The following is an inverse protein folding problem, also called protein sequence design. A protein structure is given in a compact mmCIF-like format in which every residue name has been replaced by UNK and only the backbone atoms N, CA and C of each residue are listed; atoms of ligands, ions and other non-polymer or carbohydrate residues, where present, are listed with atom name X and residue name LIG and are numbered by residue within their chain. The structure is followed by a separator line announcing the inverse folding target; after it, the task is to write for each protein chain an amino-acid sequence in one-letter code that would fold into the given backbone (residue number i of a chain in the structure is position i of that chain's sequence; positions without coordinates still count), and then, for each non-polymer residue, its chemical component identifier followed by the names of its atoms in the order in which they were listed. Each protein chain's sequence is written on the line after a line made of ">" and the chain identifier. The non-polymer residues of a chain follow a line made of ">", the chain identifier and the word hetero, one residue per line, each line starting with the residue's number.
data_IF_565917530583
#
_entry.id   IF_565917530583
#
_cell.length_a   1.000
_cell.length_b   1.000
_cell.length_c   1.000
_cell.angle_alpha   90.00
_cell.angle_beta   90.00
_cell.angle_gamma   90.00
#
_symmetry.space_group_name_H-M   'P 1'
#
loop_
_entity.id
_entity.type
_entity.pdbx_description
1 polymer ?
#
# COMPACT_ATOMS: atom_id res chain seq x y z
N UNK A 1 -9.03 7.31 2.55
CA UNK A 1 -8.04 7.59 3.79
C UNK A 1 -7.23 8.98 3.38
N UNK A 2 -6.44 9.45 4.59
CA UNK A 2 -5.65 10.48 4.17
C UNK A 2 -4.21 9.91 3.48
N UNK A 3 -3.54 10.39 3.02
CA UNK A 3 -1.97 9.79 2.22
C UNK A 3 -1.21 9.24 4.08
N UNK A 4 -1.36 10.03 4.67
CA UNK A 4 -0.10 10.08 5.74
C UNK A 4 -1.28 8.51 7.07
N UNK A 5 -2.41 8.57 6.74
CA UNK A 5 -3.45 6.65 7.24
C UNK A 5 -2.73 5.76 6.61
N UNK A 6 -2.57 5.91 4.98
CA UNK A 6 -2.58 4.48 4.23
C UNK A 6 -0.99 4.20 4.52
N UNK A 7 0.05 5.22 5.02
CA UNK A 7 0.89 4.56 5.44
C UNK A 7 1.74 4.11 6.64
N UNK A 8 0.92 4.90 7.60
CA UNK A 8 0.50 3.85 9.00
C UNK A 8 0.05 2.62 8.61
N UNK A 9 -1.25 2.63 7.90
CA UNK A 9 -1.85 1.26 7.69
C UNK A 9 -0.82 0.47 7.30
N UNK A 10 -0.49 0.70 6.07
CA UNK A 10 0.33 -0.15 5.39
C UNK A 10 1.52 -0.50 6.12
N UNK A 11 2.07 -0.03 7.16
CA UNK A 11 3.06 -0.43 7.88
C UNK A 11 2.35 -1.27 8.86
N UNK A 12 1.48 -0.91 9.31
CA UNK A 12 1.25 -2.31 10.17
C UNK A 12 0.33 -3.58 9.96
N UNK A 13 0.14 -3.04 8.18
CA UNK A 13 -0.21 -4.25 7.56
C UNK A 13 0.79 -5.51 7.53
N UNK A 14 2.22 -5.04 6.81
CA UNK A 14 3.03 -5.44 6.30
C UNK A 14 3.75 -6.26 8.09
N UNK A 15 3.65 -5.59 8.79
CA UNK A 15 4.71 -6.04 10.07
C UNK A 15 3.38 -7.19 10.97
N UNK A 16 2.02 -7.03 10.68
CA UNK A 16 1.33 -8.38 11.16
C UNK A 16 1.27 -9.65 10.37
N UNK A 17 1.22 -9.13 8.97
CA UNK A 17 1.12 -9.96 7.91
C UNK A 17 2.39 -10.99 7.34
N UNK A 18 3.53 -10.54 7.50
CA UNK A 18 4.88 -10.55 6.82
C UNK A 18 4.73 -10.61 5.40
N UNK A 19 3.90 -9.88 5.07
CA UNK A 19 4.14 -9.64 3.58
C UNK A 19 4.44 -7.92 2.52
N UNK A 20 4.83 -7.91 1.63
CA UNK A 20 4.98 -6.83 1.19
C UNK A 20 3.57 -5.86 0.94
N UNK A 21 3.81 -4.68 1.25
CA UNK A 21 2.43 -3.78 1.41
C UNK A 21 2.64 -2.70 0.22
N UNK A 22 1.99 -1.89 -0.44
CA UNK A 22 1.99 -1.36 -1.50
C UNK A 22 1.02 -0.66 -1.24
N UNK A 23 1.51 0.68 -0.59
CA UNK A 23 0.29 1.98 -0.51
C UNK A 23 0.34 2.56 -2.09
N UNK A 24 -0.48 2.55 -2.54
CA UNK A 24 -0.87 3.89 -4.11
C UNK A 24 -2.24 4.52 -3.76
N UNK A 25 -2.64 5.12 -4.95
CA UNK A 25 -3.18 6.57 -4.88
C UNK A 25 -4.62 6.19 -6.19
N UNK A 26 -5.50 5.77 -5.76
CA UNK A 26 -6.56 5.80 -6.90
C UNK A 26 -6.84 6.83 -8.34
N UNK A 27 -7.26 6.76 -9.31
CA UNK A 27 -7.78 8.00 -10.30
C UNK A 27 -8.83 8.95 -9.76
N UNK A 28 -9.73 8.44 -8.86
CA UNK A 28 -10.03 9.37 -7.93
C UNK A 28 -9.73 10.35 -7.17
N UNK A 29 -8.44 10.15 -6.83
CA UNK A 29 -7.29 10.94 -5.87
C UNK A 29 -7.31 10.03 -4.25
N UNK A 30 -8.25 9.46 -4.17
CA UNK A 30 -8.11 8.39 -2.52
C UNK A 30 -6.86 7.36 -2.56
N UNK A 31 -6.53 7.25 -1.30
CA UNK A 31 -5.35 6.54 -0.75
C UNK A 31 -5.76 4.93 -0.43
N UNK A 32 -4.73 3.91 -0.69
CA UNK A 32 -5.01 2.67 -0.21
C UNK A 32 -3.58 2.26 -0.05
N UNK A 33 -4.17 0.74 0.83
CA UNK A 33 -3.19 0.06 0.78
C UNK A 33 -3.39 -1.62 0.78
N UNK A 34 -2.74 -2.13 -0.16
CA UNK A 34 -3.00 -3.93 -0.58
C UNK A 34 -1.77 -4.34 -0.22
N UNK A 35 -1.55 -5.81 0.15
CA UNK A 35 -0.51 -6.53 -0.61
C UNK A 35 0.04 -6.31 -1.99
N UNK A 36 1.22 -6.39 -1.97
CA UNK A 36 2.09 -6.41 -3.30
C UNK A 36 1.69 -7.25 -4.52
N UNK A 37 1.15 -8.75 -4.40
CA UNK A 37 0.59 -9.45 -5.11
C UNK A 37 -0.85 -9.10 -5.98
N UNK A 38 -1.66 -7.92 -4.70
CA UNK A 38 -3.04 -7.73 -5.55
C UNK A 38 -3.26 -6.46 -6.65
N UNK A 39 -1.69 -6.05 -6.80
CA UNK A 39 -1.26 -4.94 -7.50
C UNK A 39 -0.70 -5.49 -9.02
N UNK A 40 -1.71 -5.89 -9.91
CA UNK A 40 -1.54 -6.61 -11.71
C UNK A 40 -1.98 -5.09 -12.11
N UNK A 41 -1.17 -4.23 -12.42
CA UNK A 41 -1.82 -3.75 -13.57
C UNK A 41 -3.33 -2.42 -13.70
N UNK A 42 -3.46 -2.53 -12.86
CA UNK A 42 -4.26 -1.29 -12.50
C UNK A 42 -3.98 0.12 -12.90
N UNK A 43 -4.60 0.73 -12.90
CA UNK A 43 -4.28 2.61 -13.42
C UNK A 43 -4.31 3.19 -11.82
N UNK A 44 -3.40 2.47 -10.94
CA UNK A 44 -3.18 3.32 -9.82
C UNK A 44 -1.48 3.20 -9.61
N UNK A 45 -1.70 5.00 -9.18
CA UNK A 45 -0.13 5.72 -8.78
C UNK A 45 0.67 4.72 -7.46
N UNK A 46 1.47 4.09 -8.16
CA UNK A 46 2.21 3.06 -6.51
C UNK A 46 3.08 4.16 -6.17
N UNK A 47 2.98 4.12 -4.77
CA UNK A 47 3.56 5.68 -3.95
C UNK A 47 4.97 5.00 -3.11
N UNK A 48 4.27 3.89 -2.53
CA UNK A 48 5.82 3.06 -1.78
C UNK A 48 5.03 1.94 -1.64
N UNK A 49 6.25 0.87 -1.91
CA UNK A 49 6.42 -0.38 -1.28
C UNK A 49 6.99 -0.89 0.15
N UNK A 50 6.15 -1.29 1.47
CA UNK A 50 6.66 -1.46 2.69
C UNK A 50 6.93 -2.97 2.41
N UNK A 51 8.37 -3.00 2.43
CA UNK A 51 8.58 -4.88 2.62
C UNK A 51 9.29 -5.27 3.83
N UNK A 52 8.50 -6.08 4.98
CA UNK A 52 8.67 -6.37 6.04
C UNK A 52 10.01 -7.24 6.52
N UNK A 53 10.80 -7.47 5.46
CA UNK A 53 11.94 -8.31 5.58
C UNK A 53 13.32 -7.89 5.45
N UNK A 54 13.02 -6.24 4.91
CA UNK A 54 14.40 -5.19 4.31
C UNK A 54 14.94 -4.47 5.97
#
# INVERSE_FOLDING_TARGET
>A
MSRKDAHAFAASLAATLMVSIVVFQAGDGSFGAVPADEIDGDEVQVLVEIDPWA
#
